data_IF_014087234195
#
_entry.id   IF_014087234195
#
_cell.length_a   1.000
_cell.length_b   1.000
_cell.length_c   1.000
_cell.angle_alpha   90.00
_cell.angle_beta   90.00
_cell.angle_gamma   90.00
#
_symmetry.space_group_name_H-M   'P 1'
#
loop_
_entity.id
_entity.type
_entity.pdbx_description
1 polymer ?
#
# COMPACT_ATOMS: atom_id res chain seq x y z
N UNK A 1 -3.66 -20.45 -12.71
CA UNK A 1 -3.06 -19.23 -11.39
C UNK A 1 -3.69 -19.77 -10.33
N UNK A 2 -2.39 -19.91 -8.78
CA UNK A 2 -2.80 -20.16 -7.88
C UNK A 2 -4.16 -19.19 -7.47
N UNK A 3 -4.85 -19.93 -6.40
CA UNK A 3 -5.83 -19.06 -6.02
C UNK A 3 -6.10 -18.02 -5.42
N UNK A 4 -4.76 -18.00 -4.43
CA UNK A 4 -3.65 -17.23 -3.43
C UNK A 4 -3.31 -15.71 -4.53
N UNK A 5 -2.77 -16.42 -5.54
CA UNK A 5 -2.41 -15.28 -6.60
C UNK A 5 -3.40 -14.31 -6.91
N UNK A 6 -4.61 -14.84 -7.63
CA UNK A 6 -5.81 -14.30 -7.96
C UNK A 6 -6.64 -13.45 -6.50
N UNK A 7 -6.51 -13.60 -5.91
CA UNK A 7 -6.82 -13.23 -4.60
C UNK A 7 -5.95 -11.84 -4.15
N UNK A 8 -4.68 -12.19 -4.38
CA UNK A 8 -3.71 -11.15 -3.60
C UNK A 8 -3.93 -10.22 -4.77
N UNK A 9 -4.26 -10.22 -6.46
CA UNK A 9 -4.37 -9.37 -7.22
C UNK A 9 -5.84 -8.80 -7.03
N UNK A 10 -6.88 -9.36 -6.41
CA UNK A 10 -7.67 -8.69 -6.50
C UNK A 10 -7.56 -7.74 -5.16
N UNK A 11 -7.44 -8.04 -4.02
CA UNK A 11 -6.71 -7.26 -3.02
C UNK A 11 -5.94 -6.01 -3.32
N UNK A 12 -5.05 -6.20 -4.29
CA UNK A 12 -4.32 -5.28 -4.45
C UNK A 12 -5.06 -3.83 -5.36
N UNK A 13 -6.17 -4.66 -6.33
CA UNK A 13 -7.55 -3.94 -7.12
C UNK A 13 -8.55 -3.19 -6.09
N UNK A 14 -8.73 -3.80 -4.98
CA UNK A 14 -9.60 -3.01 -4.48
C UNK A 14 -9.03 -2.02 -3.73
N UNK A 15 -7.57 -2.14 -3.17
CA UNK A 15 -6.69 -0.86 -2.12
C UNK A 15 -6.34 -0.24 -3.43
N UNK A 16 -6.13 0.11 -4.46
CA UNK A 16 -6.32 1.16 -5.76
C UNK A 16 -7.68 1.82 -5.51
N UNK A 17 -8.59 0.82 -5.63
CA UNK A 17 -10.12 1.75 -5.70
C UNK A 17 -10.00 2.28 -3.98
N UNK A 18 -9.70 2.19 -3.37
CA UNK A 18 -9.94 2.48 -1.59
C UNK A 18 -9.02 4.39 -2.10
N UNK A 19 -7.92 3.95 -2.45
CA UNK A 19 -7.17 5.05 -2.34
C UNK A 19 -7.71 6.43 -3.41
N UNK A 20 -8.59 6.24 -4.79
CA UNK A 20 -9.23 6.83 -5.88
C UNK A 20 -10.54 6.96 -4.94
N UNK A 21 -11.05 6.67 -4.12
CA UNK A 21 -12.52 6.97 -3.74
C UNK A 21 -11.78 7.64 -2.85
N UNK A 22 -10.85 7.47 -2.21
CA UNK A 22 -10.35 8.38 -1.08
C UNK A 22 -10.00 9.61 -1.47
N UNK A 23 -9.30 9.95 -2.94
CA UNK A 23 -9.01 11.14 -3.32
C UNK A 23 -10.06 11.68 -4.21
N UNK A 24 -11.11 11.20 -5.07
CA UNK A 24 -12.03 11.34 -5.57
C UNK A 24 -13.44 11.36 -5.36
N UNK A 25 -13.86 11.88 -3.78
CA UNK A 25 -15.17 11.33 -3.33
C UNK A 25 -16.64 11.57 -4.10
N UNK A 26 -16.21 12.80 -4.85
CA UNK A 26 -17.55 13.00 -5.67
C UNK A 26 -17.93 12.97 -6.83
N UNK A 27 -16.84 11.43 -7.44
CA UNK A 27 -16.95 10.48 -8.89
C UNK A 27 -18.55 9.70 -8.95
N UNK A 28 -18.88 9.43 -9.80
CA UNK A 28 -20.25 8.71 -10.06
C UNK A 28 -19.52 7.19 -9.42
N UNK A 29 -18.37 6.59 -9.94
CA UNK A 29 -17.59 5.23 -8.63
C UNK A 29 -17.74 5.45 -7.24
N UNK A 30 -17.61 6.70 -6.79
CA UNK A 30 -18.00 7.09 -5.51
C UNK A 30 -19.39 6.61 -4.53
N UNK A 31 -20.19 7.11 -5.27
CA UNK A 31 -21.90 7.11 -5.33
C UNK A 31 -21.97 5.25 -5.55
N UNK A 32 -21.71 4.80 -6.34
CA UNK A 32 -21.76 3.49 -6.30
C UNK A 32 -20.94 2.50 -5.32
N UNK A 33 -20.23 2.54 -4.95
CA UNK A 33 -19.15 2.06 -4.32
C UNK A 33 -18.41 2.75 -3.30
N UNK A 34 -19.48 3.31 -2.23
CA UNK A 34 -18.60 3.93 -1.03
C UNK A 34 -17.48 3.33 -0.61
N UNK A 35 -16.17 4.28 0.24
CA UNK A 35 -15.42 3.79 0.73
C UNK A 35 -15.49 2.99 1.95
N UNK A 36 -16.43 2.68 3.12
CA UNK A 36 -16.63 1.77 3.85
C UNK A 36 -16.94 0.45 3.30
N UNK A 37 -17.79 0.45 2.05
CA UNK A 37 -18.23 -1.18 1.32
C UNK A 37 -16.65 -1.62 0.63
N UNK A 38 -15.96 -0.82 -0.06
CA UNK A 38 -14.58 -0.89 -0.56
C UNK A 38 -13.68 -1.87 0.71
N UNK A 39 -14.13 -0.83 1.65
CA UNK A 39 -13.34 -1.39 3.00
C UNK A 39 -13.44 -2.81 3.43
N UNK A 40 -14.68 -2.55 3.63
CA UNK A 40 -15.26 -4.07 4.23
C UNK A 40 -15.09 -5.31 3.35
N UNK A 41 -15.39 -5.23 1.95
CA UNK A 41 -14.62 -6.40 0.97
C UNK A 41 -13.05 -6.35 1.06
N UNK A 42 -12.35 -5.50 1.15
CA UNK A 42 -10.95 -5.48 1.93
C UNK A 42 -10.67 -6.29 3.10
N UNK A 43 -10.93 -6.16 3.96
CA UNK A 43 -10.80 -6.68 5.16
C UNK A 43 -11.37 -8.02 5.07
N UNK A 44 -12.64 -8.42 4.23
CA UNK A 44 -12.99 -10.06 3.98
C UNK A 44 -12.46 -10.97 3.02
N UNK A 45 -11.65 -10.61 1.87
CA UNK A 45 -10.33 -10.59 0.99
C UNK A 45 -9.28 -11.18 2.04
N UNK A 46 -8.41 -10.24 3.02
CA UNK A 46 -7.59 -10.14 3.41
C UNK A 46 -7.68 -11.80 4.62
N UNK A 47 -8.99 -11.63 5.55
CA UNK A 47 -9.35 -12.64 6.02
C UNK A 47 -9.31 -13.89 5.78
N UNK A 48 -9.83 -14.02 4.10
CA UNK A 48 -9.96 -15.24 3.38
C UNK A 48 -8.73 -15.78 2.99
N UNK A 49 -7.78 -14.81 2.13
CA UNK A 49 -6.14 -15.38 2.46
C UNK A 49 -5.86 -15.51 3.36
N UNK A 50 -5.74 -15.40 3.91
CA UNK A 50 -4.81 -15.48 5.76
C UNK A 50 -5.53 -17.15 5.98
N UNK A 51 -6.66 -17.43 5.94
CA UNK A 51 -7.60 -18.87 5.99
C UNK A 51 -7.27 -19.74 5.16
N UNK A 52 -6.77 -19.56 4.23
CA UNK A 52 -6.57 -20.15 2.60
C UNK A 52 -4.76 -20.40 2.68
N UNK A 53 -4.54 -19.40 3.47
CA UNK A 53 -2.44 -19.57 3.76
C UNK A 53 -2.63 -20.47 4.78
N UNK A 54 -3.66 -20.97 5.50
CA UNK A 54 -3.48 -22.28 6.81
C UNK A 54 -2.23 -21.10 7.84
N UNK A 55 -2.30 -19.47 7.91
CA UNK A 55 -1.36 -19.06 8.79
C UNK A 55 0.31 -19.38 8.84
N UNK A 56 0.07 -19.87 7.28
CA UNK A 56 1.74 -19.90 7.00
C UNK A 56 1.71 -17.98 6.26
N UNK A 57 2.28 -16.97 7.38
CA UNK A 57 2.36 -15.96 6.91
C UNK A 57 4.08 -16.08 6.22
N UNK A 58 3.75 -15.90 4.71
CA UNK A 58 5.35 -16.14 4.14
C UNK A 58 5.29 -14.49 4.59
N UNK A 59 6.47 -13.85 4.98
CA UNK A 59 7.21 -12.78 4.96
C UNK A 59 6.80 -12.30 3.57
N UNK A 60 6.84 -11.05 3.83
CA UNK A 60 7.02 -10.40 2.29
C UNK A 60 8.37 -9.92 1.99
N UNK A 61 8.79 -10.41 0.80
CA UNK A 61 10.33 -10.66 0.32
C UNK A 61 10.30 -9.15 0.05
N UNK A 62 12.00 -8.62 0.65
CA UNK A 62 12.42 -7.14 0.50
C UNK A 62 12.27 -6.48 -0.57
N UNK A 63 12.21 -7.33 -1.78
CA UNK A 63 12.27 -6.50 -2.99
C UNK A 63 10.53 -6.18 -3.05
N UNK A 64 9.77 -6.81 -2.93
CA UNK A 64 7.98 -7.03 -2.72
C UNK A 64 7.45 -6.18 -1.92
N UNK A 65 8.07 -5.72 -1.06
CA UNK A 65 8.18 -4.69 0.21
C UNK A 65 8.36 -3.30 -0.17
N UNK A 66 9.47 -3.09 -0.94
CA UNK A 66 9.98 -1.93 -1.67
C UNK A 66 9.36 -1.42 -2.70
N UNK A 67 8.62 -2.53 -3.39
CA UNK A 67 7.59 -2.49 -4.82
C UNK A 67 6.59 -1.74 -4.09
N UNK A 68 5.87 -2.69 -3.19
CA UNK A 68 4.24 -2.04 -2.85
C UNK A 68 4.56 -0.42 -2.08
N UNK A 69 5.40 -0.21 -1.30
CA UNK A 69 5.72 0.75 -0.84
C UNK A 69 6.01 2.02 -2.04
N UNK A 70 6.63 1.88 -2.77
CA UNK A 70 6.94 2.69 -4.03
C UNK A 70 5.26 2.45 -4.96
N UNK A 71 5.17 1.74 -5.12
CA UNK A 71 3.60 1.46 -5.67
C UNK A 71 2.55 2.37 -4.98
N UNK A 72 2.74 2.15 -3.60
CA UNK A 72 1.54 3.31 -2.80
C UNK A 72 1.91 4.56 -3.02
N UNK A 73 3.53 5.06 -2.87
CA UNK A 73 3.67 6.49 -3.17
C UNK A 73 3.40 6.75 -4.38
N UNK A 74 3.59 6.68 -5.73
CA UNK A 74 3.29 6.75 -6.98
C UNK A 74 2.01 6.70 -6.70
N UNK A 75 1.09 6.17 -6.46
CA UNK A 75 -0.29 6.21 -6.66
C UNK A 75 -0.60 7.56 -6.07
N UNK A 76 -0.37 7.62 -4.67
CA UNK A 76 -0.36 9.40 -4.14
C UNK A 76 -0.14 10.19 -4.69
N UNK A 77 1.41 10.33 -5.40
CA UNK A 77 1.88 11.49 -6.06
C UNK A 77 0.89 11.52 -7.44
N UNK A 78 0.69 10.47 -8.36
CA UNK A 78 -0.42 10.68 -9.28
C UNK A 78 -1.41 11.09 -8.80
N UNK A 79 -2.43 10.28 -7.93
CA UNK A 79 -3.77 10.85 -7.77
C UNK A 79 -3.47 12.34 -7.05
N UNK A 80 -2.86 12.54 -6.33
CA UNK A 80 -2.83 14.05 -6.06
C UNK A 80 -2.36 14.92 -7.20
N UNK A 81 -1.41 15.04 -8.13
CA UNK A 81 -1.13 15.49 -9.54
C UNK A 81 -2.58 15.58 -10.94
N UNK A 82 -3.27 14.69 -10.60
CA UNK A 82 -4.97 14.28 -11.32
C UNK A 82 -5.71 15.64 -10.35
N UNK A 83 -5.35 16.43 -9.28
CA UNK A 83 -6.13 17.48 -8.65
C UNK A 83 -7.15 16.31 -7.67
N UNK A 84 -6.67 15.43 -7.53
CA UNK A 84 -7.27 14.44 -6.38
C UNK A 84 -7.08 14.82 -4.69
N UNK A 85 -7.85 15.41 -3.74
CA UNK A 85 -7.50 15.78 -2.53
C UNK A 85 -8.19 14.65 -1.14
N UNK A 86 -7.13 14.17 -0.54
CA UNK A 86 -7.50 13.20 0.21
C UNK A 86 -7.90 13.51 1.22
N UNK A 87 -9.68 12.79 1.47
CA UNK A 87 -9.79 13.44 2.79
C UNK A 87 -9.45 12.77 4.15
N UNK A 88 -8.87 12.04 4.16
CA UNK A 88 -7.97 11.45 5.65
C UNK A 88 -6.58 12.28 5.62
N UNK A 89 -6.59 13.47 4.91
CA UNK A 89 -5.43 14.47 5.16
C UNK A 89 -4.25 14.12 4.64
N UNK A 90 -4.28 13.32 3.02
CA UNK A 90 -3.11 12.89 2.64
C UNK A 90 -3.01 14.24 1.82
N UNK A 91 -3.44 15.59 1.84
CA UNK A 91 -3.32 16.46 1.00
C UNK A 91 -2.14 17.31 0.97
N UNK A 92 -1.13 17.73 -0.12
CA UNK A 92 -0.36 18.58 -0.01
C UNK A 92 -0.37 19.63 0.83
N UNK A 93 -1.27 20.56 1.41
CA UNK A 93 -1.84 21.52 2.42
C UNK A 93 -1.71 20.84 4.05
N UNK A 94 -1.52 19.81 3.92
CA UNK A 94 -1.99 19.37 5.21
C UNK A 94 -0.22 19.44 5.98
N UNK A 95 -0.02 19.73 6.96
CA UNK A 95 1.22 18.89 7.74
C UNK A 95 1.43 17.50 7.97
N UNK A 96 0.70 16.81 8.19
CA UNK A 96 0.57 15.54 8.14
C UNK A 96 1.22 14.71 7.21
N UNK A 97 1.09 15.51 5.79
CA UNK A 97 1.39 14.94 5.05
C UNK A 97 3.17 14.89 5.02
N UNK A 98 4.05 15.52 5.01
CA UNK A 98 5.26 16.31 5.35
C UNK A 98 5.58 15.21 6.17
N UNK A 99 5.03 15.06 7.43
CA UNK A 99 5.85 14.14 8.17
C UNK A 99 5.69 12.76 8.26
N UNK A 100 4.44 12.34 7.11
CA UNK A 100 4.64 10.64 6.88
C UNK A 100 5.69 10.66 5.61
N UNK A 101 6.04 11.60 4.82
CA UNK A 101 6.71 11.64 4.02
C UNK A 101 8.39 11.29 4.17
N UNK A 102 8.69 12.18 5.23
CA UNK A 102 9.87 12.22 5.91
C UNK A 102 9.70 10.44 6.24
N UNK A 103 8.83 10.47 7.73
CA UNK A 103 9.39 9.22 8.11
C UNK A 103 9.27 7.92 7.21
N UNK A 104 8.44 8.20 6.25
CA UNK A 104 8.64 7.11 4.78
C UNK A 104 10.38 7.11 4.13
N UNK A 105 10.63 8.17 4.49
CA UNK A 105 11.98 8.28 3.85
C UNK A 105 13.12 7.94 5.01
N UNK A 106 12.57 8.09 5.67
CA UNK A 106 13.88 7.51 6.96
C UNK A 106 13.74 6.28 7.33
N UNK A 107 12.61 5.51 7.11
CA UNK A 107 11.98 4.15 7.14
C UNK A 107 12.88 3.25 5.68
N UNK A 108 12.55 3.77 4.94
CA UNK A 108 13.58 3.18 3.26
C UNK A 108 14.83 3.84 3.32
N UNK A 109 15.22 4.43 4.01
CA UNK A 109 16.88 4.71 4.33
C UNK A 109 17.30 3.61 5.02
N UNK A 110 16.41 3.47 6.54
CA UNK A 110 16.89 2.47 7.63
C UNK A 110 16.86 0.95 6.98
N UNK A 111 16.09 0.96 6.08
CA UNK A 111 16.11 -0.83 5.59
C UNK A 111 17.24 -0.98 4.75
N UNK A 112 17.70 -0.04 3.79
CA UNK A 112 18.14 0.21 2.47
C UNK A 112 20.34 0.44 3.63
N UNK A 113 20.36 0.71 4.82
CA UNK A 113 21.34 0.61 5.61
C UNK A 113 21.82 -1.09 6.00
N UNK A 114 20.66 -1.18 6.49
CA UNK A 114 20.64 -2.64 7.11
C UNK A 114 20.80 -3.31 6.02
N UNK A 115 20.13 -3.40 4.52
CA UNK A 115 20.60 -4.09 3.80
C UNK A 115 22.25 -4.08 3.30
N UNK A 116 23.01 -2.94 3.60
CA UNK A 116 23.91 -2.77 3.21
C UNK A 116 25.01 -3.60 4.52
N UNK A 117 24.84 -3.88 5.31
CA UNK A 117 25.45 -4.71 6.84
C UNK A 117 25.47 -5.87 6.32
N UNK A 118 23.82 -6.38 6.25
CA UNK A 118 23.93 -7.48 5.97
C UNK A 118 24.91 -8.34 4.59
N UNK A 119 25.04 -7.60 3.62
CA UNK A 119 25.78 -8.07 2.39
C UNK A 119 27.07 -7.98 2.81
N UNK A 120 27.50 -7.20 4.18
CA UNK A 120 29.19 -6.87 4.53
C UNK A 120 29.25 -7.93 5.08
N UNK A 121 28.79 -8.15 5.97
CA UNK A 121 28.97 -9.74 6.90
C UNK A 121 28.98 -11.14 6.22
N UNK A 122 28.14 -11.13 5.11
CA UNK A 122 28.26 -12.22 4.46
C UNK A 122 29.31 -12.56 3.24
N UNK A 123 30.08 -11.19 3.04
CA UNK A 123 31.34 -11.59 2.45
C UNK A 123 32.28 -11.43 3.19
N UNK A 124 32.72 -11.70 4.54
CA UNK A 124 33.57 -11.99 5.70
C UNK A 124 33.82 -13.00 6.30
N UNK A 125 32.29 -13.81 5.56
CA UNK A 125 32.78 -15.36 5.86
C UNK A 125 33.04 -16.37 4.69
#
# INVERSE_FOLDING_TARGET
>A
MKLSTIINFVILVFFTLLFVNDFFPDTAMAALLTKKIILLILVVLVIIQLAIDKGRYKKLSKKAYIGLTLYTVALWIVLTLLGGQSQIGLSFTSPLFYIIVVLLGLDLLRISRQSKREQTEEKTK
#
